data_IF_780667844927
#
_entry.id   IF_780667844927
#
_cell.length_a   1.000
_cell.length_b   1.000
_cell.length_c   1.000
_cell.angle_alpha   90.00
_cell.angle_beta   90.00
_cell.angle_gamma   90.00
#
_symmetry.space_group_name_H-M   'P 1'
#
loop_
_entity.id
_entity.type
_entity.pdbx_description
1 polymer ?
#
# COMPACT_ATOMS: atom_id res chain seq x y z
N UNK A 1 68.46 -16.64 25.51
CA UNK A 1 69.04 -18.01 25.28
C UNK A 1 68.20 -18.66 24.59
N UNK A 2 68.34 -19.08 23.28
CA UNK A 2 68.56 -19.65 22.41
C UNK A 2 67.76 -21.11 22.30
N UNK A 3 66.52 -20.74 21.64
CA UNK A 3 66.12 -21.71 19.99
C UNK A 3 66.12 -23.39 19.86
N UNK A 4 65.03 -23.64 19.28
CA UNK A 4 65.29 -25.08 18.33
C UNK A 4 63.67 -24.88 17.85
N UNK A 5 63.65 -25.11 16.31
CA UNK A 5 62.90 -25.38 15.72
C UNK A 5 62.62 -26.88 15.88
N UNK A 6 60.96 -27.45 15.09
CA UNK A 6 60.70 -27.69 14.10
C UNK A 6 59.31 -28.36 13.92
N UNK A 7 58.85 -27.49 12.75
CA UNK A 7 58.82 -27.95 11.24
C UNK A 7 57.83 -29.89 11.36
N UNK A 8 56.52 -29.56 11.28
CA UNK A 8 55.79 -30.59 10.47
C UNK A 8 55.19 -31.05 9.27
N UNK A 9 55.58 -31.19 8.32
CA UNK A 9 55.47 -31.51 6.74
C UNK A 9 53.81 -31.84 6.26
N UNK A 10 53.77 -31.08 5.39
CA UNK A 10 52.95 -31.91 4.13
C UNK A 10 51.70 -33.53 4.39
N UNK A 11 51.06 -32.81 3.81
CA UNK A 11 49.77 -33.75 2.72
C UNK A 11 49.44 -33.34 1.72
N UNK A 12 49.05 -33.25 0.62
CA UNK A 12 48.50 -32.47 -0.48
C UNK A 12 47.95 -34.17 -1.09
N UNK A 13 46.65 -34.04 -0.80
CA UNK A 13 45.72 -35.10 -1.29
C UNK A 13 45.07 -35.04 -2.45
N UNK A 14 45.32 -34.71 -3.37
CA UNK A 14 44.92 -34.34 -5.00
C UNK A 14 43.31 -35.44 -4.57
N UNK A 15 42.13 -34.44 -4.95
CA UNK A 15 40.97 -35.02 -5.46
C UNK A 15 41.00 -34.99 -6.89
N UNK A 16 40.56 -36.07 -7.93
CA UNK A 16 40.70 -36.04 -8.69
C UNK A 16 39.47 -35.65 -9.58
N UNK A 17 39.36 -35.03 -10.29
CA UNK A 17 38.45 -34.47 -11.09
C UNK A 17 37.59 -35.35 -11.91
N UNK A 18 36.22 -35.46 -11.33
CA UNK A 18 35.47 -36.19 -11.91
C UNK A 18 34.77 -35.52 -12.94
N UNK A 19 34.53 -35.34 -13.97
CA UNK A 19 33.46 -34.78 -14.89
C UNK A 19 31.61 -35.40 -15.09
N UNK A 20 30.91 -34.45 -13.88
CA UNK A 20 29.49 -35.06 -13.89
C UNK A 20 28.75 -34.42 -15.09
N UNK A 21 28.29 -35.43 -15.82
CA UNK A 21 27.63 -34.87 -16.97
C UNK A 21 26.91 -34.35 -17.09
N UNK A 22 25.97 -33.37 -18.13
CA UNK A 22 25.27 -32.03 -17.78
C UNK A 22 23.38 -33.34 -17.87
N UNK A 23 23.46 -32.82 -16.78
CA UNK A 23 21.48 -32.84 -16.81
C UNK A 23 20.77 -32.46 -17.31
N UNK A 24 19.84 -33.15 -18.10
CA UNK A 24 18.86 -32.80 -19.19
C UNK A 24 17.81 -31.35 -18.64
N UNK A 25 17.56 -30.99 -19.37
CA UNK A 25 16.49 -29.77 -19.67
C UNK A 25 15.45 -29.99 -18.79
N UNK A 26 15.12 -29.14 -17.77
CA UNK A 26 13.68 -29.72 -17.39
C UNK A 26 12.39 -29.31 -18.00
N UNK A 27 11.33 -30.16 -18.26
CA UNK A 27 10.49 -29.95 -19.45
C UNK A 27 9.54 -28.96 -19.08
N UNK A 28 8.91 -28.41 -19.79
CA UNK A 28 7.61 -27.27 -19.51
C UNK A 28 6.64 -28.14 -18.52
N UNK A 29 6.45 -27.73 -17.13
CA UNK A 29 5.73 -27.99 -16.15
C UNK A 29 4.04 -27.44 -17.52
N UNK A 30 3.29 -28.44 -17.95
CA UNK A 30 2.03 -28.86 -18.54
C UNK A 30 0.93 -28.29 -17.45
N UNK A 31 -0.08 -26.74 -18.28
CA UNK A 31 -0.85 -25.79 -17.20
C UNK A 31 -2.09 -26.74 -17.44
N UNK A 32 -3.25 -27.03 -16.02
CA UNK A 32 -4.04 -28.11 -15.88
C UNK A 32 -5.22 -26.93 -16.43
N UNK A 33 -5.71 -28.20 -17.83
CA UNK A 33 -6.74 -27.77 -18.51
C UNK A 33 -8.03 -27.15 -17.59
N UNK A 34 -9.03 -26.38 -17.97
CA UNK A 34 -10.22 -26.16 -16.49
C UNK A 34 -11.16 -27.12 -16.91
N UNK A 35 -11.96 -28.09 -16.11
CA UNK A 35 -12.92 -28.62 -15.97
C UNK A 35 -14.24 -28.02 -16.21
N UNK A 36 -15.38 -28.17 -16.93
CA UNK A 36 -16.53 -27.45 -16.44
C UNK A 36 -17.07 -28.22 -15.43
N UNK A 37 -17.45 -27.54 -14.07
CA UNK A 37 -18.34 -27.71 -13.00
C UNK A 37 -19.69 -26.82 -13.64
N UNK A 38 -20.75 -27.35 -13.89
CA UNK A 38 -21.81 -27.17 -13.61
C UNK A 38 -22.95 -28.02 -12.86
N UNK A 39 -23.38 -27.04 -11.64
CA UNK A 39 -24.72 -27.24 -11.53
C UNK A 39 -25.41 -26.61 -10.31
N UNK A 40 -26.50 -26.10 -10.35
CA UNK A 40 -27.21 -24.81 -9.29
C UNK A 40 -27.73 -25.24 -7.79
N UNK A 41 -27.75 -24.74 -6.89
CA UNK A 41 -28.35 -24.81 -5.77
C UNK A 41 -29.17 -23.85 -5.43
N UNK A 42 -30.49 -23.33 -5.01
CA UNK A 42 -31.19 -22.37 -4.97
C UNK A 42 -31.41 -21.98 -3.81
N UNK A 43 -31.52 -20.23 -3.27
CA UNK A 43 -32.58 -19.34 -2.19
C UNK A 43 -31.99 -19.44 -1.48
N UNK A 44 -31.24 -18.10 -0.95
CA UNK A 44 -31.78 -17.61 0.33
C UNK A 44 -31.42 -16.09 0.57
N UNK A 45 -32.64 -15.41 -0.21
CA UNK A 45 -33.22 -13.93 0.06
C UNK A 45 -32.15 -13.44 2.02
N UNK A 46 -31.09 -12.62 0.67
CA UNK A 46 -30.65 -11.28 1.69
C UNK A 46 -30.78 -10.37 1.06
N UNK A 47 -31.51 -9.11 1.46
CA UNK A 47 -31.77 -7.75 0.98
C UNK A 47 -30.62 -7.15 -0.33
N UNK A 48 -30.42 -7.28 -1.28
CA UNK A 48 -29.81 -6.92 -1.99
C UNK A 48 -29.37 -5.07 -2.24
N UNK A 49 -28.17 -4.91 -2.57
CA UNK A 49 -27.90 -3.23 -2.44
C UNK A 49 -28.03 -2.38 -4.18
N UNK A 50 -28.33 -1.78 -4.10
CA UNK A 50 -29.13 -0.94 -5.20
C UNK A 50 -27.77 -1.43 -6.73
N UNK A 51 -28.25 -2.15 -7.54
CA UNK A 51 -27.71 -2.56 -8.49
C UNK A 51 -27.08 -1.44 -9.20
N UNK A 52 -26.16 -0.86 -9.53
CA UNK A 52 -25.50 0.63 -10.20
C UNK A 52 -25.58 0.18 -11.56
N UNK A 53 -26.36 0.52 -12.64
CA UNK A 53 -26.28 0.39 -14.13
C UNK A 53 -25.51 0.78 -14.46
N UNK A 54 -24.57 -0.16 -15.25
CA UNK A 54 -23.87 -0.43 -16.54
C UNK A 54 -24.17 1.11 -17.53
N UNK A 55 -23.75 2.06 -17.30
CA UNK A 55 -23.14 3.00 -18.38
C UNK A 55 -22.96 4.68 -18.32
N UNK A 56 -22.86 4.67 -16.77
CA UNK A 56 -22.21 6.05 -16.56
C UNK A 56 -20.84 6.30 -17.05
N UNK A 57 -20.80 6.90 -18.04
CA UNK A 57 -18.78 7.44 -17.86
C UNK A 57 -18.81 8.29 -17.22
N UNK A 58 -17.30 8.03 -17.15
CA UNK A 58 -16.48 8.46 -15.86
C UNK A 58 -16.74 10.20 -16.01
N UNK A 59 -16.75 10.67 -17.18
CA UNK A 59 -17.30 12.28 -16.57
C UNK A 59 -19.11 12.38 -15.90
N UNK A 60 -19.70 11.46 -16.59
CA UNK A 60 -21.34 11.85 -16.29
C UNK A 60 -21.37 11.52 -15.08
N UNK A 61 -20.31 10.44 -14.18
CA UNK A 61 -20.53 10.50 -12.62
C UNK A 61 -19.74 11.53 -11.86
N UNK A 62 -18.75 12.22 -12.29
CA UNK A 62 -18.23 13.46 -11.98
C UNK A 62 -18.81 14.59 -12.09
N UNK A 63 -19.86 15.36 -12.91
CA UNK A 63 -20.78 15.78 -12.68
C UNK A 63 -22.21 15.66 -11.91
N UNK A 64 -22.29 14.59 -11.88
CA UNK A 64 -23.34 14.10 -11.09
C UNK A 64 -23.04 14.58 -9.17
N UNK A 65 -21.85 14.04 -9.07
CA UNK A 65 -21.12 14.56 -7.33
C UNK A 65 -20.99 16.02 -7.59
N UNK A 66 -20.35 16.60 -8.73
CA UNK A 66 -20.38 18.34 -8.52
C UNK A 66 -21.89 18.98 -8.49
N UNK A 67 -23.15 18.23 -9.19
CA UNK A 67 -24.16 19.12 -8.68
C UNK A 67 -25.09 18.35 -7.73
N UNK A 68 -24.16 17.76 -7.39
CA UNK A 68 -24.96 17.34 -5.31
C UNK A 68 -24.27 17.95 -4.20
N UNK A 69 -23.03 18.82 -4.85
CA UNK A 69 -22.61 19.33 -3.70
C UNK A 69 -22.65 21.11 -3.85
N UNK A 70 -23.26 21.56 -4.95
CA UNK A 70 -23.84 22.57 -5.31
C UNK A 70 -25.13 23.12 -4.08
N UNK A 71 -25.60 21.96 -3.15
CA UNK A 71 -26.46 22.19 -1.95
C UNK A 71 -25.98 22.23 -1.29
N UNK A 72 -24.63 21.87 -0.59
CA UNK A 72 -23.82 21.49 1.12
C UNK A 72 -23.19 23.09 0.85
N UNK A 73 -23.89 23.35 2.33
CA UNK A 73 -23.32 24.69 2.85
C UNK A 73 -21.45 24.83 3.06
N UNK A 74 -21.27 25.88 2.45
CA UNK A 74 -19.37 25.95 2.76
C UNK A 74 -19.11 25.29 4.01
N UNK A 75 -17.35 24.67 4.22
CA UNK A 75 -17.42 24.17 5.32
C UNK A 75 -17.17 25.33 6.36
N UNK A 76 -17.67 25.37 7.14
CA UNK A 76 -17.34 26.35 8.63
C UNK A 76 -15.88 26.91 8.46
N UNK A 77 -15.40 27.90 8.18
CA UNK A 77 -14.23 28.43 8.51
C UNK A 77 -13.45 27.65 9.92
N UNK A 78 -12.55 26.97 9.81
CA UNK A 78 -12.09 26.87 11.10
C UNK A 78 -11.16 27.97 11.66
N UNK A 79 -12.12 29.09 11.81
CA UNK A 79 -11.03 29.89 12.99
C UNK A 79 -10.29 29.53 13.98
N UNK A 80 -9.47 28.63 13.84
CA UNK A 80 -8.35 28.00 15.37
C UNK A 80 -7.25 28.53 15.02
N UNK A 81 -7.42 29.62 15.66
CA UNK A 81 -5.80 30.51 15.41
C UNK A 81 -4.19 28.99 16.05
N UNK A 82 -3.86 28.91 15.12
CA UNK A 82 -2.42 27.65 15.13
C UNK A 82 -2.14 28.00 16.58
N UNK A 83 -1.92 27.03 17.50
CA UNK A 83 -1.98 27.18 18.99
C UNK A 83 -0.13 27.73 19.16
N UNK A 84 -0.43 29.06 19.30
CA UNK A 84 0.62 29.59 19.67
C UNK A 84 1.29 29.47 21.18
N UNK A 85 1.63 28.24 21.15
CA UNK A 85 2.21 27.32 22.03
C UNK A 85 3.57 27.37 21.43
N UNK A 86 4.89 27.44 22.05
CA UNK A 86 5.99 26.93 21.69
C UNK A 86 5.86 25.12 21.75
N UNK A 87 6.09 24.57 21.06
CA UNK A 87 6.19 22.93 20.34
C UNK A 87 7.77 23.14 20.25
N UNK A 88 8.50 23.80 22.04
CA UNK A 88 9.94 23.51 21.47
C UNK A 88 10.50 22.82 23.18
N UNK A 89 10.14 21.68 23.43
CA UNK A 89 11.23 21.01 24.64
C UNK A 89 10.41 19.24 24.12
N UNK A 90 10.66 18.42 23.75
CA UNK A 90 10.92 17.13 23.67
C UNK A 90 11.68 15.92 22.60
N UNK A 91 12.40 16.55 22.19
CA UNK A 91 13.52 15.46 21.30
C UNK A 91 15.10 15.96 21.60
N UNK A 92 15.42 15.66 22.94
CA UNK A 92 17.45 15.90 23.09
C UNK A 92 18.02 15.05 21.89
N UNK A 93 17.48 14.61 21.02
CA UNK A 93 18.54 14.03 19.90
C UNK A 93 19.50 14.84 19.57
N UNK A 94 20.60 14.37 19.88
CA UNK A 94 22.41 15.25 19.52
C UNK A 94 22.38 15.75 17.71
N UNK A 95 21.73 16.67 17.60
CA UNK A 95 22.22 17.20 16.42
C UNK A 95 23.69 16.70 15.99
N UNK A 96 23.96 15.73 15.28
CA UNK A 96 24.86 15.60 15.10
C UNK A 96 25.48 16.69 13.89
N UNK A 97 26.68 17.08 14.03
CA UNK A 97 27.37 18.14 13.25
C UNK A 97 27.60 17.74 11.77
N UNK A 98 26.43 17.73 11.11
CA UNK A 98 26.78 16.82 9.76
C UNK A 98 26.96 18.65 8.76
N UNK A 99 27.51 18.60 7.92
CA UNK A 99 28.31 20.36 7.26
C UNK A 99 27.21 19.40 6.10
N UNK A 100 26.32 21.07 5.15
CA UNK A 100 25.28 21.03 4.46
C UNK A 100 26.23 20.05 3.30
N UNK A 101 25.47 19.46 2.19
CA UNK A 101 25.87 19.46 0.71
C UNK A 101 25.65 20.05 0.20
N UNK A 102 26.66 20.26 -0.90
CA UNK A 102 26.05 21.07 -2.33
C UNK A 102 25.23 20.77 -3.26
N UNK A 103 24.98 19.75 -3.31
CA UNK A 103 23.53 18.68 -4.07
C UNK A 103 24.32 18.90 -5.83
N UNK A 104 23.14 18.87 -6.36
CA UNK A 104 23.36 18.55 -7.91
C UNK A 104 22.94 19.76 -8.41
N UNK A 105 22.96 20.70 -9.27
CA UNK A 105 22.13 21.76 -10.40
C UNK A 105 21.65 21.50 -11.45
N UNK A 106 22.11 20.15 -11.69
CA UNK A 106 21.60 19.30 -12.85
C UNK A 106 21.90 18.21 -13.17
N UNK A 107 20.63 17.51 -12.33
CA UNK A 107 20.85 15.80 -11.93
C UNK A 107 20.33 14.93 -13.36
N UNK A 108 21.45 14.03 -12.91
CA UNK A 108 21.31 12.97 -13.95
C UNK A 108 20.23 12.39 -14.50
N UNK A 109 19.66 12.19 -15.44
CA UNK A 109 18.49 11.42 -15.98
C UNK A 109 18.38 9.61 -15.89
N UNK A 110 18.51 8.63 -15.05
CA UNK A 110 18.27 7.49 -16.03
C UNK A 110 16.78 6.93 -16.24
N UNK A 111 16.82 5.91 -17.01
CA UNK A 111 15.82 5.14 -17.35
C UNK A 111 15.29 4.16 -16.34
N UNK A 112 14.05 3.95 -16.14
CA UNK A 112 13.71 2.73 -15.30
C UNK A 112 12.75 1.65 -15.59
N UNK A 113 12.12 0.82 -16.16
CA UNK A 113 11.02 -0.22 -16.18
C UNK A 113 10.38 -0.29 -14.74
N UNK A 114 9.21 -0.23 -15.05
CA UNK A 114 8.63 -0.56 -13.33
C UNK A 114 7.37 -1.68 -14.16
N UNK A 115 6.77 -2.46 -12.99
CA UNK A 115 5.79 -2.97 -13.05
C UNK A 115 4.79 -2.49 -12.01
N UNK A 116 3.39 -2.24 -12.90
CA UNK A 116 2.44 -2.11 -12.25
C UNK A 116 1.37 -2.98 -12.31
N UNK A 117 0.87 -3.28 -10.74
CA UNK A 117 -0.85 -3.47 -10.77
C UNK A 117 -1.68 -2.51 -11.48
N UNK A 118 -2.59 -3.18 -12.54
CA UNK A 118 -3.49 -2.89 -12.94
C UNK A 118 -4.76 -2.45 -11.80
N UNK A 119 -5.00 -1.57 -11.51
CA UNK A 119 -6.16 -1.60 -9.90
C UNK A 119 -7.80 -1.26 -10.95
N UNK A 120 -8.75 -2.01 -10.17
CA UNK A 120 -10.10 -1.36 -10.29
C UNK A 120 -10.82 -0.43 -9.84
N UNK A 121 -11.08 0.47 -11.08
CA UNK A 121 -11.26 1.69 -10.25
C UNK A 121 -12.30 1.78 -9.74
N UNK A 122 -13.41 1.19 -9.84
CA UNK A 122 -14.46 1.09 -8.69
C UNK A 122 -14.21 0.94 -7.35
N UNK A 123 -13.67 0.14 -7.06
CA UNK A 123 -13.14 -0.32 -5.64
C UNK A 123 -12.77 1.17 -4.90
N UNK A 124 -11.58 1.19 -5.73
CA UNK A 124 -11.06 3.15 -5.54
C UNK A 124 -12.54 4.26 -5.03
N UNK A 125 -13.15 3.89 -6.11
CA UNK A 125 -14.39 5.34 -6.30
C UNK A 125 -15.15 5.07 -4.64
N UNK A 126 -15.48 3.59 -4.78
CA UNK A 126 -16.67 2.88 -3.80
C UNK A 126 -15.80 3.10 -2.20
N UNK A 127 -14.12 3.01 -2.30
CA UNK A 127 -13.56 3.29 -0.71
C UNK A 127 -13.32 4.89 -0.61
N UNK A 128 -13.54 5.83 -1.66
CA UNK A 128 -13.37 6.88 -0.99
C UNK A 128 -14.83 7.35 -0.54
N UNK A 129 -15.43 7.23 -1.31
CA UNK A 129 -17.00 8.13 -1.02
C UNK A 129 -17.31 7.19 0.45
N UNK A 130 -17.41 5.51 0.90
CA UNK A 130 -17.65 5.19 1.11
C UNK A 130 -17.19 5.81 2.92
N UNK A 131 -16.21 6.19 2.49
CA UNK A 131 -15.32 6.66 3.98
C UNK A 131 -15.52 8.46 4.10
N UNK A 132 -16.72 8.85 3.43
CA UNK A 132 -16.94 10.60 3.70
C UNK A 132 -15.93 11.12 3.88
N UNK A 133 -14.65 11.83 3.26
CA UNK A 133 -13.88 12.17 3.50
C UNK A 133 -13.15 12.28 4.89
N UNK A 134 -13.72 11.34 5.63
CA UNK A 134 -13.13 10.92 6.91
C UNK A 134 -11.98 9.42 6.82
N UNK A 135 -10.52 9.86 7.61
CA UNK A 135 -9.48 8.61 7.41
C UNK A 135 -10.06 7.99 8.30
N UNK A 136 -9.91 6.31 7.95
CA UNK A 136 -10.55 4.93 8.70
C UNK A 136 -9.92 4.53 9.41
N UNK A 137 -8.65 4.85 9.45
CA UNK A 137 -7.64 4.98 10.43
C UNK A 137 -7.82 5.65 11.45
N UNK A 138 -7.53 6.95 12.11
CA UNK A 138 -7.13 7.81 12.81
C UNK A 138 -8.76 8.60 13.41
N UNK A 139 -9.97 8.43 11.88
CA UNK A 139 -10.83 9.06 12.11
C UNK A 139 -10.84 10.64 12.36
N UNK A 140 -9.82 11.26 11.63
CA UNK A 140 -9.99 12.20 11.22
C UNK A 140 -10.39 12.87 9.95
N UNK A 141 -10.77 13.95 9.93
CA UNK A 141 -10.96 14.26 8.27
C UNK A 141 -9.71 14.60 7.53
N UNK A 142 -10.26 14.06 6.18
CA UNK A 142 -9.26 14.86 5.31
C UNK A 142 -8.56 15.94 5.75
N UNK A 143 -6.98 15.99 5.46
CA UNK A 143 -6.66 17.26 5.63
C UNK A 143 -6.48 18.17 4.69
N UNK A 144 -6.87 18.40 3.39
CA UNK A 144 -6.90 19.16 2.57
C UNK A 144 -8.11 18.80 1.54
N UNK A 145 -8.53 19.41 0.79
CA UNK A 145 -9.37 19.12 -0.66
C UNK A 145 -8.76 19.28 -2.30
N UNK A 146 -8.88 18.40 -3.00
CA UNK A 146 -8.25 18.27 -3.85
C UNK A 146 -8.62 19.55 -5.14
N UNK A 147 -7.95 19.49 -6.12
CA UNK A 147 -8.32 21.04 -6.83
C UNK A 147 -10.00 20.80 -7.21
N UNK A 148 -9.93 19.39 -7.76
CA UNK A 148 -12.05 18.49 -8.03
C UNK A 148 -12.71 18.89 -6.71
N UNK A 149 -11.83 19.97 -5.90
CA UNK A 149 -12.54 20.30 -4.32
C UNK A 149 -13.09 18.89 -3.47
N UNK A 150 -12.62 17.68 -3.57
CA UNK A 150 -12.88 16.30 -3.35
C UNK A 150 -11.83 16.38 -2.04
N UNK A 151 -12.46 15.75 -0.94
CA UNK A 151 -11.72 15.67 0.20
C UNK A 151 -10.41 14.20 -0.04
N UNK A 152 -9.48 15.00 0.18
CA UNK A 152 -8.07 14.37 -0.12
C UNK A 152 -7.81 13.03 0.79
N UNK A 153 -8.08 11.88 0.54
CA UNK A 153 -7.77 10.68 0.78
C UNK A 153 -7.04 9.60 0.10
N UNK A 154 -6.63 8.74 0.60
CA UNK A 154 -5.39 7.68 -0.39
C UNK A 154 -6.20 6.43 -0.26
N UNK A 155 -6.31 5.56 -1.18
CA UNK A 155 -6.93 3.92 -0.92
C UNK A 155 -5.75 3.15 -0.65
N UNK A 156 -5.42 2.42 0.28
CA UNK A 156 -4.54 1.59 0.81
C UNK A 156 -5.12 0.03 0.62
N UNK A 157 -4.79 -1.07 0.13
CA UNK A 157 -4.89 -2.58 0.18
C UNK A 157 -4.07 -2.88 1.67
N UNK A 158 -5.00 -3.24 2.53
CA UNK A 158 -4.50 -3.75 4.08
C UNK A 158 -3.44 -4.63 3.99
N UNK A 159 -4.12 -6.15 2.60
CA UNK A 159 -2.96 -6.55 2.67
C UNK A 159 -1.92 -6.52 0.88
N UNK A 160 -1.03 -5.95 1.14
CA UNK A 160 -0.45 -5.52 -0.02
C UNK A 160 -0.15 -6.24 -1.55
N UNK A 161 -0.99 -5.95 -2.63
CA UNK A 161 -1.13 -6.15 -3.96
C UNK A 161 -0.18 -7.23 -4.30
N UNK A 162 1.12 -6.59 -3.80
CA UNK A 162 2.41 -7.63 -4.06
C UNK A 162 2.54 -8.67 -3.63
N UNK A 163 2.30 -8.61 -2.32
CA UNK A 163 1.85 -10.02 -1.36
C UNK A 163 1.04 -10.63 -1.35
N UNK A 164 0.26 -10.74 -2.41
CA UNK A 164 -1.42 -11.54 -2.83
C UNK A 164 -2.76 -11.31 -2.64
N UNK A 165 -2.61 -9.58 -1.52
CA UNK A 165 -3.76 -9.41 -1.35
C UNK A 165 -4.59 -8.95 -2.63
N UNK A 166 -6.13 -9.34 -2.67
CA UNK A 166 -7.22 -9.01 -3.54
C UNK A 166 -7.61 -7.37 -3.73
N UNK A 167 -7.45 -6.93 -4.98
CA UNK A 167 -7.94 -5.16 -5.64
C UNK A 167 -9.70 -5.50 -5.27
N UNK A 168 -9.74 -5.71 -3.52
CA UNK A 168 -11.36 -5.46 -3.35
C UNK A 168 -11.78 -4.75 -2.17
N UNK A 169 -13.12 -4.16 -2.02
CA UNK A 169 -13.42 -3.70 -0.77
C UNK A 169 -13.37 -4.05 0.07
N UNK A 170 -13.19 -5.59 0.79
CA UNK A 170 -13.00 -6.03 1.73
C UNK A 170 -11.39 -5.90 1.75
N UNK A 171 -10.66 -6.01 1.24
CA UNK A 171 -9.17 -5.24 1.00
C UNK A 171 -8.27 -4.50 1.46
N UNK A 172 -9.61 -3.31 1.20
CA UNK A 172 -8.97 -1.55 0.82
C UNK A 172 -10.16 -0.58 2.00
N UNK A 173 -8.86 0.25 2.12
CA UNK A 173 -9.28 0.96 3.01
C UNK A 173 -8.78 2.71 2.54
N UNK A 174 -9.86 3.73 3.42
CA UNK A 174 -9.40 5.22 2.79
C UNK A 174 -8.48 5.85 3.65
N UNK A 175 -7.18 6.22 3.67
CA UNK A 175 -6.66 6.69 4.58
C UNK A 175 -6.15 8.36 4.43
N UNK A 176 -5.86 8.96 5.50
CA UNK A 176 -4.96 10.68 5.27
C UNK A 176 -3.65 10.05 5.15
N UNK A 177 -3.27 10.98 4.46
CA UNK A 177 -1.33 10.51 3.79
C UNK A 177 -0.31 10.13 5.07
N UNK A 178 -0.99 10.72 6.01
CA UNK A 178 -0.01 10.66 7.52
C UNK A 178 -0.47 9.14 7.77
N UNK A 179 -1.50 8.43 8.12
CA UNK A 179 -1.74 7.30 8.02
C UNK A 179 -1.19 6.32 7.43
N UNK A 180 -1.39 6.37 5.75
CA UNK A 180 -0.93 5.87 4.75
C UNK A 180 0.36 5.50 4.98
N UNK A 181 0.96 6.48 5.36
CA UNK A 181 2.79 6.53 4.84
C UNK A 181 3.22 5.76 6.41
N UNK A 182 2.05 5.93 7.22
CA UNK A 182 2.99 5.01 8.61
C UNK A 182 2.55 3.11 8.74
N UNK A 183 1.59 3.04 7.91
CA UNK A 183 1.15 1.55 7.49
C UNK A 183 2.32 1.30 6.70
N UNK A 184 2.67 1.96 5.55
CA UNK A 184 3.81 1.25 5.22
C UNK A 184 5.43 1.12 5.90
N UNK A 185 5.68 2.30 6.41
CA UNK A 185 6.83 2.95 7.24
C UNK A 185 6.81 2.56 8.44
N UNK A 186 5.68 2.72 9.24
CA UNK A 186 5.74 3.31 10.79
C UNK A 186 6.70 2.18 11.39
N UNK A 187 6.85 2.47 12.39
CA UNK A 187 7.07 1.12 13.86
C UNK A 187 6.18 0.84 14.13
N UNK A 188 4.72 1.04 14.58
CA UNK A 188 3.30 0.71 14.98
C UNK A 188 2.79 0.24 13.61
N UNK A 189 3.21 -0.21 12.56
CA UNK A 189 2.61 -0.67 11.39
C UNK A 189 1.80 -2.00 11.81
N UNK A 190 2.34 -2.99 12.64
CA UNK A 190 1.30 -4.05 12.76
C UNK A 190 0.00 -3.72 13.87
N UNK A 191 0.16 -2.83 14.64
CA UNK A 191 -0.60 -2.44 15.25
C UNK A 191 -1.86 -1.33 14.92
N UNK A 192 -1.32 -0.71 13.91
CA UNK A 192 -2.02 -0.19 12.73
C UNK A 192 -3.21 -1.19 11.73
N UNK A 193 -2.70 -1.94 11.38
CA UNK A 193 -3.19 -3.36 10.69
C UNK A 193 -4.07 -3.65 11.54
N UNK A 194 -3.97 -4.32 12.60
CA UNK A 194 -5.11 -5.01 13.87
C UNK A 194 -6.39 -4.02 14.09
N UNK A 195 -6.03 -2.67 14.31
CA UNK A 195 -6.82 -1.90 15.12
C UNK A 195 -7.66 -1.53 13.24
N UNK A 196 -7.40 -1.83 12.42
CA UNK A 196 -8.39 -1.00 11.30
C UNK A 196 -9.24 -2.26 10.89
N UNK A 197 -8.73 -3.93 10.75
CA UNK A 197 -9.18 -5.08 11.14
C UNK A 197 -10.41 -4.92 12.06
N UNK A 198 -10.05 -4.44 13.61
CA UNK A 198 -10.90 -4.56 14.25
C UNK A 198 -12.31 -3.23 13.78
N UNK A 199 -12.12 -2.22 13.03
CA UNK A 199 -12.99 -1.09 13.46
C UNK A 199 -13.11 -0.85 12.15
N UNK A 200 -13.16 -1.75 11.37
CA UNK A 200 -13.67 -1.30 9.82
C UNK A 200 -14.11 -2.58 9.58
N UNK A 201 -15.55 -2.53 9.50
CA UNK A 201 -16.45 -4.39 9.64
C UNK A 201 -16.23 -4.94 8.33
N UNK A 202 -16.17 -3.97 7.13
CA UNK A 202 -16.19 -4.52 5.56
C UNK A 202 -14.72 -5.11 5.74
N UNK A 203 -13.75 -5.03 6.26
CA UNK A 203 -12.63 -6.09 6.11
C UNK A 203 -12.48 -7.62 6.15
N UNK A 204 -12.04 -8.31 5.71
CA UNK A 204 -11.79 -9.60 5.77
C UNK A 204 -10.52 -9.78 5.82
N UNK A 205 -9.56 -10.71 6.81
CA UNK A 205 -8.33 -10.94 6.77
C UNK A 205 -8.31 -11.77 5.57
N UNK A 206 -6.89 -11.70 4.61
CA UNK A 206 -6.35 -12.68 3.76
C UNK A 206 -4.94 -13.25 4.00
#
# INVERSE_FOLDING_TARGET
MSALQTGRETSISQVKSTESEPQPLATPLSVPVPVPVAAAVPGGAAASPPSLKKNETETEFILKIKKARKKAPPPAEISGQPPSGDIVTAFNVPLLNVEKPDGSRSPDVSAVAVTRFKRVASVKTWVLENARGVCECCKRQAPFFSLDGLPYLEVHHVKPLREGGSDTVSNAVSLCPNCHRELHFGAKKSELVIHLYKTVSRLIGE
#
